data_IF_787169641767
#
_entry.id   IF_787169641767
#
_cell.length_a   1.000
_cell.length_b   1.000
_cell.length_c   1.000
_cell.angle_alpha   90.00
_cell.angle_beta   90.00
_cell.angle_gamma   90.00
#
_symmetry.space_group_name_H-M   'P 1'
#
loop_
_entity.id
_entity.type
_entity.pdbx_description
1 polymer ?
#
# COMPACT_ATOMS: atom_id res chain seq x y z
N UNK A 1 -9.21 -47.94 10.36
CA UNK A 1 -10.22 -46.96 10.11
C UNK A 1 -9.59 -45.47 9.71
N UNK A 2 -8.97 -45.29 8.43
CA UNK A 2 -8.26 -44.11 8.02
C UNK A 2 -9.36 -42.57 8.63
N UNK A 3 -8.62 -41.73 9.37
CA UNK A 3 -9.47 -40.60 9.61
C UNK A 3 -8.62 -40.23 8.00
N UNK A 4 -9.05 -39.99 6.87
CA UNK A 4 -8.51 -38.60 6.75
C UNK A 4 -8.81 -37.65 6.97
N UNK A 5 -8.11 -36.48 7.55
CA UNK A 5 -8.20 -35.15 7.86
C UNK A 5 -8.35 -34.41 6.99
N UNK A 6 -9.70 -33.92 6.71
CA UNK A 6 -9.84 -32.86 5.69
C UNK A 6 -9.17 -31.58 5.97
N UNK A 7 -7.86 -31.22 5.28
CA UNK A 7 -6.98 -30.13 5.18
C UNK A 7 -8.30 -29.12 5.34
N UNK A 8 -8.39 -28.00 6.59
CA UNK A 8 -8.63 -26.83 6.71
C UNK A 8 -7.86 -26.28 5.90
N UNK A 9 -9.05 -25.80 4.55
CA UNK A 9 -8.36 -24.86 3.90
C UNK A 9 -9.23 -24.07 4.40
N UNK A 10 -9.26 -23.00 5.31
CA UNK A 10 -9.51 -21.76 5.53
C UNK A 10 -8.58 -20.92 4.95
N UNK A 11 -8.52 -20.27 4.00
CA UNK A 11 -7.86 -18.75 4.05
C UNK A 11 -8.38 -18.26 4.73
N UNK A 12 -7.39 -17.41 5.51
CA UNK A 12 -7.19 -16.22 6.49
C UNK A 12 -7.30 -15.37 5.37
N UNK A 13 -8.79 -14.53 5.58
CA UNK A 13 -8.41 -13.25 4.73
C UNK A 13 -8.48 -12.63 5.67
N UNK A 14 -7.91 -11.65 5.32
CA UNK A 14 -6.99 -10.34 6.27
C UNK A 14 -7.45 -9.04 5.65
N UNK A 15 -7.69 -8.33 6.20
CA UNK A 15 -8.06 -7.04 5.54
C UNK A 15 -6.93 -6.03 5.40
N UNK A 16 -7.43 -5.79 4.06
CA UNK A 16 -5.90 -4.89 3.57
C UNK A 16 -6.66 -3.99 2.31
N UNK A 17 -6.11 -3.35 2.12
CA UNK A 17 -5.82 -2.91 0.31
C UNK A 17 -5.27 -3.66 -0.76
N UNK A 18 -5.81 -4.07 -1.56
CA UNK A 18 -5.74 -4.45 -3.43
C UNK A 18 -5.13 -2.98 -4.03
N UNK A 19 -3.77 -3.08 -4.70
CA UNK A 19 -3.92 -1.90 -5.81
C UNK A 19 -2.83 -2.47 -6.57
N UNK A 20 -2.88 -1.58 -7.58
CA UNK A 20 -2.19 -1.78 -9.21
C UNK A 20 -1.06 -0.69 -9.14
N UNK A 21 0.36 -0.40 -8.54
CA UNK A 21 1.12 0.55 -8.68
C UNK A 21 1.90 0.19 -8.73
N UNK A 22 3.22 1.46 -9.05
CA UNK A 22 4.93 0.92 -10.23
C UNK A 22 4.86 -0.34 -10.64
N UNK A 23 3.56 -0.18 -11.83
CA UNK A 23 3.39 -1.57 -12.54
C UNK A 23 3.16 -2.60 -12.18
N UNK A 24 2.98 -3.14 -10.50
CA UNK A 24 2.81 -4.13 -10.46
C UNK A 24 1.37 -4.62 -9.21
N UNK A 25 0.76 -5.43 -9.52
CA UNK A 25 -0.61 -5.48 -8.50
C UNK A 25 -0.26 -5.77 -6.38
N UNK A 26 -0.58 -5.46 -5.75
CA UNK A 26 -0.15 -5.76 -4.37
C UNK A 26 -1.25 -5.45 -3.62
N UNK A 27 -0.85 -6.51 -2.31
CA UNK A 27 -2.17 -6.10 -1.32
C UNK A 27 -1.12 -5.94 -0.02
N UNK A 28 -1.90 -4.69 0.49
CA UNK A 28 -1.31 -4.12 1.52
C UNK A 28 -2.22 -4.52 2.92
N UNK A 29 -1.40 -5.22 4.06
CA UNK A 29 -2.36 -5.84 5.04
C UNK A 29 -2.49 -4.65 6.46
N UNK A 30 -3.72 -4.43 6.26
CA UNK A 30 -4.07 -3.22 7.61
C UNK A 30 -4.40 -4.22 8.79
N UNK A 31 -3.79 -4.48 9.71
CA UNK A 31 -4.31 -4.91 10.87
C UNK A 31 -5.26 -4.14 11.36
N UNK A 32 -6.16 -4.39 11.89
CA UNK A 32 -7.17 -4.37 13.27
C UNK A 32 -6.09 -2.85 14.07
N UNK A 33 -6.39 -1.65 14.18
CA UNK A 33 -5.60 -0.51 15.16
C UNK A 33 -4.07 -0.03 15.07
N UNK A 34 -3.79 -0.65 13.33
CA UNK A 34 -2.34 -0.16 13.47
C UNK A 34 -1.78 -0.08 12.01
N UNK A 35 -0.24 0.42 12.30
CA UNK A 35 0.03 0.84 10.77
C UNK A 35 0.03 -0.40 9.97
N UNK A 36 0.05 0.07 8.65
CA UNK A 36 0.23 -1.54 7.53
C UNK A 36 1.52 -2.54 7.65
N UNK A 37 1.40 -3.44 7.84
CA UNK A 37 2.25 -4.75 8.67
C UNK A 37 3.11 -5.55 7.26
N UNK A 38 2.18 -6.10 6.35
CA UNK A 38 2.34 -6.59 5.67
C UNK A 38 1.92 -6.35 3.87
N UNK A 39 3.25 -6.59 3.36
CA UNK A 39 3.24 -6.17 1.72
C UNK A 39 3.46 -7.61 1.14
N UNK A 40 2.44 -7.63 0.16
CA UNK A 40 2.24 -9.10 -0.50
C UNK A 40 2.88 -8.29 -2.24
N UNK A 41 3.63 -8.71 -3.29
CA UNK A 41 3.37 -8.55 -4.52
C UNK A 41 2.60 -9.61 -4.62
N UNK A 42 1.61 -9.17 -5.73
CA UNK A 42 0.80 -10.06 -6.26
C UNK A 42 1.34 -10.73 -7.75
N UNK A 43 0.70 -11.61 -8.08
CA UNK A 43 0.91 -12.05 -9.37
C UNK A 43 0.42 -11.63 -11.04
N UNK A 44 -1.20 -11.02 -10.24
CA UNK A 44 -2.09 -10.37 -10.89
C UNK A 44 -3.18 -11.24 -11.47
N UNK A 45 -3.09 -12.49 -10.91
CA UNK A 45 -3.85 -13.38 -11.41
C UNK A 45 -5.29 -13.48 -10.35
N UNK A 46 -6.02 -14.41 -10.29
CA UNK A 46 -6.86 -14.55 -9.51
C UNK A 46 -6.59 -16.17 -8.81
N UNK A 47 -7.41 -17.11 -7.99
CA UNK A 47 -7.21 -18.21 -7.34
C UNK A 47 -7.94 -19.10 -8.44
N UNK A 48 -7.93 -20.20 -8.89
CA UNK A 48 -8.71 -20.80 -9.62
C UNK A 48 -10.34 -21.17 -9.35
N UNK A 49 -10.66 -21.17 -7.60
CA UNK A 49 -11.97 -20.86 -7.05
C UNK A 49 -12.52 -19.60 -7.52
N UNK A 50 -12.08 -18.37 -7.12
CA UNK A 50 -11.98 -17.20 -7.55
C UNK A 50 -12.76 -16.80 -8.64
N UNK A 51 -11.47 -17.06 -10.24
CA UNK A 51 -11.51 -17.34 -11.22
C UNK A 51 -13.00 -17.85 -11.80
N UNK A 52 -13.19 -19.35 -11.10
CA UNK A 52 -14.95 -20.14 -11.88
C UNK A 52 -15.77 -19.42 -11.53
N UNK A 53 -15.55 -18.84 -9.76
CA UNK A 53 -17.10 -18.14 -9.41
C UNK A 53 -17.22 -16.82 -10.12
N UNK A 54 -16.18 -16.41 -10.54
CA UNK A 54 -16.64 -14.81 -11.41
C UNK A 54 -17.27 -15.36 -12.82
N UNK A 55 -16.77 -16.53 -13.09
CA UNK A 55 -17.05 -16.71 -14.64
C UNK A 55 -18.61 -17.30 -14.44
N UNK A 56 -18.89 -17.83 -13.49
CA UNK A 56 -20.38 -18.30 -13.12
C UNK A 56 -21.56 -17.41 -13.00
N UNK A 57 -20.72 -16.08 -12.34
CA UNK A 57 -21.49 -14.95 -12.03
C UNK A 57 -22.03 -13.97 -12.92
N UNK A 58 -20.95 -14.05 -13.97
CA UNK A 58 -21.07 -12.93 -15.41
C UNK A 58 -21.63 -14.09 -16.43
N UNK A 59 -22.19 -15.12 -16.39
CA UNK A 59 -22.29 -15.86 -17.40
C UNK A 59 -21.17 -15.93 -18.65
N UNK A 60 -20.22 -15.95 -18.04
CA UNK A 60 -19.31 -16.02 -19.42
C UNK A 60 -17.99 -16.64 -18.94
N UNK A 61 -18.09 -17.44 -19.54
CA UNK A 61 -16.59 -18.19 -19.48
C UNK A 61 -15.07 -18.19 -20.07
N UNK A 62 -15.16 -17.07 -20.68
CA UNK A 62 -13.95 -16.44 -21.60
C UNK A 62 -13.41 -15.69 -20.57
N UNK A 63 -14.02 -14.47 -19.44
CA UNK A 63 -13.44 -14.13 -18.72
C UNK A 63 -12.09 -14.42 -17.75
N UNK A 64 -10.74 -13.70 -17.98
CA UNK A 64 -10.12 -13.89 -17.79
C UNK A 64 -9.60 -13.75 -16.31
N UNK A 65 -8.74 -14.66 -15.95
CA UNK A 65 -8.11 -15.36 -14.38
C UNK A 65 -7.53 -13.81 -13.95
N UNK A 66 -7.75 -12.98 -13.81
CA UNK A 66 -6.83 -11.25 -13.73
C UNK A 66 -7.46 -10.52 -12.55
N UNK A 67 -6.85 -9.86 -11.60
CA UNK A 67 -7.31 -9.10 -10.80
C UNK A 67 -7.56 -7.92 -11.41
N UNK A 68 -7.49 -7.47 -12.48
CA UNK A 68 -7.69 -6.12 -13.30
C UNK A 68 -8.96 -6.27 -13.72
N UNK A 69 -9.88 -8.21 -13.72
CA UNK A 69 -11.29 -8.35 -14.26
C UNK A 69 -11.75 -8.62 -13.01
N UNK A 70 -11.38 -8.41 -12.14
CA UNK A 70 -11.62 -8.18 -10.83
C UNK A 70 -12.25 -7.00 -10.50
N UNK A 71 -11.63 -6.27 -10.00
CA UNK A 71 -11.60 -5.00 -9.08
C UNK A 71 -11.14 -3.84 -10.05
N UNK A 72 -10.68 -3.37 -11.49
CA UNK A 72 -10.51 -3.03 -12.48
C UNK A 72 -8.64 -2.12 -11.94
N UNK A 73 -8.30 -1.44 -12.40
CA UNK A 73 -7.28 -0.45 -12.38
C UNK A 73 -6.95 0.94 -11.80
N UNK A 74 -8.31 1.36 -11.77
CA UNK A 74 -8.72 2.56 -11.52
C UNK A 74 -8.58 3.04 -10.07
N UNK A 75 -9.40 2.16 -9.42
CA UNK A 75 -8.84 2.93 -8.06
C UNK A 75 -8.80 1.55 -7.04
N UNK A 76 -7.93 2.07 -6.15
CA UNK A 76 -7.70 0.82 -4.66
C UNK A 76 -9.13 0.16 -4.15
N UNK A 77 -8.81 -1.00 -3.83
CA UNK A 77 -9.91 -1.58 -3.21
C UNK A 77 -9.86 -2.05 -1.52
N UNK A 78 -10.23 -1.89 -0.70
CA UNK A 78 -10.01 -1.77 0.42
C UNK A 78 -11.24 -3.30 1.37
N UNK A 79 -10.80 -4.06 1.85
CA UNK A 79 -11.96 -5.31 1.71
C UNK A 79 -10.79 -6.39 2.65
N UNK A 80 -11.41 -7.73 2.80
CA UNK A 80 -11.08 -8.87 3.38
C UNK A 80 -10.22 -9.40 2.07
N UNK A 81 -9.42 -9.94 2.32
CA UNK A 81 -8.63 -10.67 0.67
C UNK A 81 -7.43 -11.86 1.28
N UNK A 82 -8.01 -12.97 0.86
CA UNK A 82 -6.44 -14.11 0.73
C UNK A 82 -5.62 -14.09 -0.36
N UNK A 83 -3.88 -13.86 -0.22
CA UNK A 83 -2.98 -14.09 -0.85
C UNK A 83 -2.65 -15.72 -0.32
N UNK A 84 -2.82 -16.25 -1.80
CA UNK A 84 -2.80 -17.70 -2.01
C UNK A 84 -0.88 -17.53 -2.65
N UNK A 85 -0.30 -18.64 -2.16
CA UNK A 85 1.11 -18.62 -3.23
C UNK A 85 1.17 -18.91 -4.55
N UNK A 86 1.61 -18.25 -5.29
CA UNK A 86 1.23 -18.49 -7.04
C UNK A 86 2.25 -20.02 -7.45
N UNK A 87 0.91 -20.59 -7.73
CA UNK A 87 1.91 -22.14 -8.40
C UNK A 87 2.93 -21.62 -9.65
N UNK A 88 2.74 -20.36 -10.09
CA UNK A 88 3.97 -19.83 -11.33
C UNK A 88 5.48 -19.13 -10.68
N UNK A 89 4.80 -18.53 -9.22
CA UNK A 89 6.38 -17.81 -9.04
C UNK A 89 5.99 -17.95 -7.41
N UNK A 90 7.32 -18.48 -6.67
CA UNK A 90 6.83 -18.76 -5.03
C UNK A 90 7.23 -17.23 -4.81
N UNK A 91 7.62 -16.21 -5.14
CA UNK A 91 7.76 -14.99 -4.76
C UNK A 91 6.24 -13.96 -4.91
N UNK A 92 5.54 -14.92 -5.38
CA UNK A 92 4.37 -13.74 -5.49
C UNK A 92 2.93 -14.40 -4.79
N UNK A 93 1.75 -13.84 -5.35
CA UNK A 93 0.78 -14.25 -4.73
C UNK A 93 -0.57 -14.24 -5.70
N UNK A 94 -1.11 -15.22 -5.95
CA UNK A 94 -3.08 -15.00 -6.27
C UNK A 94 -3.82 -14.56 -5.21
N UNK A 95 -4.67 -13.65 -5.64
CA UNK A 95 -5.84 -13.06 -5.08
C UNK A 95 -6.58 -14.07 -4.70
N UNK A 96 -7.13 -14.40 -3.64
CA UNK A 96 -8.66 -14.66 -3.41
C UNK A 96 -9.75 -13.97 -2.54
N UNK A 97 -10.43 -13.68 -2.84
CA UNK A 97 -11.43 -13.08 -2.37
C UNK A 97 -13.32 -13.54 -2.02
N UNK A 98 -14.36 -13.28 -0.82
CA UNK A 98 -14.97 -13.41 -0.87
C UNK A 98 -16.33 -12.27 -1.80
N UNK A 99 -15.27 -10.65 -1.64
CA UNK A 99 -16.31 -9.65 -3.11
C UNK A 99 -15.16 -8.81 -2.89
N UNK A 100 -15.60 -7.91 -3.84
CA UNK A 100 -14.86 -7.23 -4.73
C UNK A 100 -13.96 -6.38 -3.60
N UNK A 101 -14.43 -6.17 -2.64
CA UNK A 101 -14.22 -4.45 -1.71
C UNK A 101 -14.71 -3.47 -2.16
N UNK A 102 -14.79 -2.40 -1.00
CA UNK A 102 -15.27 -1.37 -1.41
C UNK A 102 -14.12 -0.31 -1.60
N UNK A 103 -14.08 0.72 -2.49
CA UNK A 103 -13.47 1.62 -2.89
C UNK A 103 -12.65 1.78 -2.07
N UNK A 104 -11.43 2.53 -1.88
CA UNK A 104 -10.85 2.83 -0.73
C UNK A 104 -10.71 4.53 -0.96
N UNK A 105 -10.57 4.97 0.23
CA UNK A 105 -10.68 6.60 0.54
C UNK A 105 -8.90 6.98 0.29
N UNK A 106 -9.40 7.84 -0.45
CA UNK A 106 -7.56 8.48 -0.50
C UNK A 106 -6.01 8.17 0.18
N UNK A 107 -7.09 8.51 1.60
CA UNK A 107 -5.42 8.22 2.80
C UNK A 107 -5.37 6.84 2.87
N UNK A 108 -6.53 5.94 2.96
CA UNK A 108 -6.34 4.26 2.84
C UNK A 108 -5.12 4.05 1.34
N UNK A 109 -5.45 5.01 0.03
CA UNK A 109 -5.00 5.01 -0.78
C UNK A 109 -3.44 5.20 -0.55
N UNK A 110 -3.25 6.39 -0.34
CA UNK A 110 -2.16 6.91 -0.16
C UNK A 110 -1.35 6.31 1.10
N UNK A 111 -1.68 6.05 2.00
CA UNK A 111 -1.16 5.24 2.81
C UNK A 111 -0.76 3.74 2.34
N UNK A 112 -1.26 3.13 1.48
CA UNK A 112 -0.77 1.82 0.88
C UNK A 112 0.09 1.79 0.05
N UNK A 113 0.25 2.78 -0.67
CA UNK A 113 1.28 3.45 -1.87
C UNK A 113 2.86 3.78 -1.27
N UNK A 114 2.46 4.43 -0.02
CA UNK A 114 3.53 4.40 0.92
C UNK A 114 4.42 3.70 1.13
N UNK A 115 3.51 2.76 2.07
CA UNK A 115 3.62 1.20 2.48
C UNK A 115 4.92 0.36 1.36
N UNK A 116 4.13 0.37 0.25
CA UNK A 116 4.64 0.07 -0.87
C UNK A 116 5.48 0.92 -1.63
N UNK A 117 6.34 1.82 -1.79
CA UNK A 117 7.11 2.28 -1.84
C UNK A 117 8.35 2.48 -1.00
N UNK A 118 8.06 2.26 0.54
CA UNK A 118 8.84 2.43 1.53
C UNK A 118 9.44 0.72 1.29
N UNK A 119 8.83 -0.18 1.07
CA UNK A 119 9.36 -1.45 0.81
C UNK A 119 9.81 -2.04 -0.49
N UNK A 120 10.07 -1.08 -0.93
CA UNK A 120 11.01 -1.23 -2.66
C UNK A 120 11.98 -0.30 -2.29
N UNK A 121 11.78 0.50 -1.71
CA UNK A 121 13.04 1.77 -1.37
C UNK A 121 12.99 1.99 0.04
N UNK A 122 14.27 1.51 0.66
CA UNK A 122 14.61 1.33 1.86
C UNK A 122 14.86 2.70 2.53
N UNK A 123 14.51 3.19 3.60
CA UNK A 123 14.64 4.26 3.95
C UNK A 123 16.36 4.76 3.97
N UNK A 124 16.74 5.60 3.41
CA UNK A 124 18.60 5.65 3.97
C UNK A 124 18.58 6.14 5.31
N UNK A 125 19.85 5.89 6.18
CA UNK A 125 20.68 5.76 6.79
C UNK A 125 20.14 7.63 7.64
N UNK A 126 20.08 7.51 8.58
CA UNK A 126 19.83 9.12 9.17
C UNK A 126 18.35 9.86 9.08
N UNK A 127 17.27 8.75 8.60
CA UNK A 127 16.05 8.82 8.28
C UNK A 127 15.44 8.28 8.86
N UNK A 128 14.45 8.88 9.29
CA UNK A 128 12.87 7.87 10.14
C UNK A 128 12.34 7.51 9.67
N UNK A 129 11.89 6.47 8.99
CA UNK A 129 10.53 6.01 8.38
C UNK A 129 9.41 6.55 8.96
N UNK A 130 8.52 6.83 8.34
CA UNK A 130 7.23 7.60 8.63
C UNK A 130 6.21 6.44 9.54
N UNK A 131 6.41 4.76 9.20
CA UNK A 131 5.99 3.97 9.87
C UNK A 131 6.57 3.43 10.83
N UNK A 132 7.84 4.31 11.65
CA UNK A 132 8.34 3.57 12.83
C UNK A 132 8.34 4.92 13.64
N UNK A 133 7.75 6.55 12.96
CA UNK A 133 7.43 7.41 13.92
C UNK A 133 7.35 8.84 13.30
N UNK A 134 6.55 9.91 13.56
CA UNK A 134 6.24 11.08 12.77
C UNK A 134 6.98 12.18 13.91
N UNK A 135 7.06 13.06 13.19
CA UNK A 135 7.66 14.11 13.75
C UNK A 135 6.49 14.70 15.19
N UNK A 136 7.04 14.79 16.12
CA UNK A 136 6.44 15.10 17.35
C UNK A 136 5.71 16.65 17.52
N UNK A 137 6.65 17.63 16.80
CA UNK A 137 6.01 18.90 16.62
C UNK A 137 5.93 19.43 15.38
N UNK A 138 5.26 20.39 15.18
CA UNK A 138 5.06 21.30 13.94
C UNK A 138 6.31 21.59 13.49
N UNK A 139 7.66 21.66 13.39
CA UNK A 139 8.57 22.00 13.61
C UNK A 139 9.29 21.64 12.17
N UNK A 140 9.93 22.16 11.27
CA UNK A 140 10.79 22.05 10.13
C UNK A 140 11.66 20.70 10.05
N UNK A 141 11.15 19.90 9.12
CA UNK A 141 12.10 19.04 9.03
C UNK A 141 12.66 18.57 7.56
N UNK A 142 13.86 18.00 7.66
CA UNK A 142 14.26 17.15 6.15
C UNK A 142 13.61 15.74 5.76
N UNK A 143 12.65 15.92 4.64
CA UNK A 143 11.69 14.66 4.33
C UNK A 143 12.12 14.25 3.23
N UNK A 144 12.02 12.70 3.03
CA UNK A 144 12.22 12.19 2.28
C UNK A 144 10.94 11.41 1.20
N UNK A 145 10.75 11.78 -0.34
CA UNK A 145 9.35 10.78 -0.92
C UNK A 145 10.42 10.06 -2.12
N UNK A 146 9.65 9.44 -2.40
CA UNK A 146 10.39 8.73 -3.58
C UNK A 146 9.95 9.21 -4.51
N UNK A 147 11.12 9.77 -5.65
CA UNK A 147 10.93 10.49 -6.83
C UNK A 147 10.24 9.92 -8.38
N UNK A 148 9.40 10.86 -9.05
CA UNK A 148 9.03 10.14 -10.00
C UNK A 148 10.05 10.34 -11.16
N UNK A 149 10.74 11.01 -11.20
CA UNK A 149 12.08 11.30 -11.59
C UNK A 149 12.93 10.38 -11.73
N UNK A 150 13.74 10.12 -12.90
CA UNK A 150 14.71 8.72 -13.00
C UNK A 150 15.88 9.37 -12.87
N UNK A 151 16.35 10.34 -12.39
CA UNK A 151 17.65 10.66 -12.20
C UNK A 151 17.97 11.01 -10.48
N UNK A 152 16.98 10.86 -9.78
CA UNK A 152 17.63 9.88 -8.42
C UNK A 152 16.03 9.46 -7.93
N UNK A 153 16.74 8.47 -6.85
CA UNK A 153 15.57 7.44 -6.37
C UNK A 153 14.72 8.19 -5.12
N UNK A 154 15.30 9.10 -4.35
CA UNK A 154 14.59 9.96 -3.40
C UNK A 154 14.86 11.99 -4.14
N UNK A 155 13.56 12.19 -3.50
CA UNK A 155 13.72 14.05 -3.72
C UNK A 155 13.17 14.29 -1.87
N UNK A 156 14.19 15.40 -2.17
CA UNK A 156 14.60 15.82 -0.36
C UNK A 156 13.97 17.06 -0.60
N UNK A 157 13.14 17.18 0.60
CA UNK A 157 12.08 18.02 0.60
C UNK A 157 12.53 19.18 2.29
N UNK A 158 12.00 20.47 2.32
CA UNK A 158 11.80 20.99 3.55
C UNK A 158 9.96 20.79 3.65
N UNK A 159 10.01 19.76 5.00
CA UNK A 159 8.31 20.45 5.40
C UNK A 159 7.99 20.30 6.38
N UNK A 160 6.97 19.94 7.11
CA UNK A 160 6.10 20.06 8.40
C UNK A 160 5.42 18.92 8.04
N UNK A 161 5.07 18.49 9.60
CA UNK A 161 3.76 17.60 10.10
C UNK A 161 2.64 17.85 10.82
N UNK A 162 1.54 18.06 10.19
CA UNK A 162 0.66 18.80 11.19
C UNK A 162 -0.86 18.41 10.89
N UNK A 163 -0.75 17.12 12.00
CA UNK A 163 -1.62 16.19 11.63
C UNK A 163 -3.04 16.48 12.48
N UNK A 164 -3.10 17.47 13.73
CA UNK A 164 -4.57 17.97 14.32
C UNK A 164 -5.45 18.92 12.79
N UNK A 165 -4.16 19.51 12.27
CA UNK A 165 -5.44 21.34 11.25
C UNK A 165 -5.13 20.41 9.82
N UNK A 166 -4.37 19.04 9.32
CA UNK A 166 -5.20 18.69 8.41
C UNK A 166 -4.82 16.84 8.14
N UNK A 167 -6.08 16.20 8.86
CA UNK A 167 -5.50 14.63 9.18
C UNK A 167 -5.74 14.20 8.23
N UNK A 168 -6.25 14.52 6.68
CA UNK A 168 -6.49 13.47 5.85
C UNK A 168 -5.10 13.45 4.70
N UNK A 169 -4.63 14.75 4.96
CA UNK A 169 -2.97 14.88 4.47
C UNK A 169 -2.26 15.91 5.26
N UNK A 170 -1.15 15.16 6.15
CA UNK A 170 -0.69 15.99 6.98
C UNK A 170 0.77 16.57 7.09
N UNK A 171 1.44 16.31 5.88
CA UNK A 171 2.35 16.41 5.10
C UNK A 171 2.38 18.15 4.25
N UNK A 172 3.26 19.06 4.84
CA UNK A 172 3.06 20.47 3.99
C UNK A 172 4.62 20.56 4.28
N UNK A 173 4.53 21.52 2.91
CA UNK A 173 5.65 22.09 2.53
C UNK A 173 5.78 23.43 2.87
N UNK A 174 7.04 24.14 3.50
CA UNK A 174 7.31 25.55 4.05
C UNK A 174 6.18 26.32 3.81
N UNK A 175 6.03 26.34 2.76
CA UNK A 175 4.74 27.54 1.88
C UNK A 175 3.05 27.04 2.17
N UNK A 176 3.16 26.24 3.04
CA UNK A 176 1.78 25.26 3.78
C UNK A 176 0.91 24.46 2.63
N UNK A 177 1.79 24.47 1.47
CA UNK A 177 0.61 22.96 0.55
C UNK A 177 1.03 21.76 0.43
N UNK A 178 0.04 21.22 0.26
CA UNK A 178 0.21 19.60 0.69
C UNK A 178 1.23 19.00 0.10
N UNK A 179 2.38 18.22 0.81
CA UNK A 179 3.50 17.72 -0.43
C UNK A 179 3.01 16.58 -1.26
N UNK A 180 1.31 16.43 -1.44
CA UNK A 180 1.20 15.42 -2.32
C UNK A 180 0.36 16.26 -3.45
N UNK A 181 0.65 17.37 -3.90
CA UNK A 181 0.00 18.18 -4.89
C UNK A 181 1.05 18.03 -5.56
N UNK A 182 2.57 17.76 -5.82
CA UNK A 182 3.51 17.59 -6.21
C UNK A 182 4.20 16.77 -6.62
N UNK A 183 3.81 15.32 -6.21
CA UNK A 183 4.14 14.47 -6.14
C UNK A 183 3.63 12.89 -4.75
N UNK A 184 4.52 12.21 -4.75
CA UNK A 184 4.02 11.27 -3.84
C UNK A 184 4.24 11.71 -1.90
N UNK A 185 3.70 10.68 -1.78
CA UNK A 185 3.61 10.86 -0.20
C UNK A 185 5.23 10.98 0.38
N UNK A 186 5.35 11.74 1.47
CA UNK A 186 6.82 11.37 2.44
C UNK A 186 6.63 9.65 3.29
N UNK A 187 8.21 8.93 2.78
CA UNK A 187 8.62 7.87 3.08
C UNK A 187 9.35 7.79 4.72
N UNK A 188 10.03 8.77 4.89
CA UNK A 188 10.88 9.14 5.79
C UNK A 188 11.95 10.64 6.01
N UNK A 189 12.08 11.28 7.33
CA UNK A 189 12.06 12.64 7.65
C UNK A 189 13.66 12.15 8.19
N UNK A 190 14.16 13.31 8.84
CA UNK A 190 15.62 13.68 10.06
C UNK A 190 15.18 15.11 10.63
N UNK A 191 15.47 15.27 11.65
CA UNK A 191 15.27 16.18 12.41
C UNK A 191 16.22 17.48 11.64
N UNK A 192 16.03 18.19 11.31
CA UNK A 192 17.13 19.38 10.67
C UNK A 192 16.84 21.11 11.46
N UNK A 193 16.51 20.56 12.92
CA UNK A 193 16.78 21.97 13.55
C UNK A 193 17.71 22.95 13.22
N UNK A 194 19.04 22.42 13.86
CA UNK A 194 20.41 23.07 13.13
C UNK A 194 19.88 23.78 11.86
N UNK A 195 19.81 23.49 10.93
CA UNK A 195 19.66 24.01 9.28
C UNK A 195 18.57 24.96 9.18
N UNK A 196 17.23 24.84 9.62
CA UNK A 196 15.91 24.82 9.67
C UNK A 196 15.48 25.98 10.95
N UNK A 197 16.13 26.08 11.78
CA UNK A 197 15.65 26.85 13.21
C UNK A 197 15.75 27.76 12.86
N UNK A 198 14.78 28.74 14.11
CA UNK A 198 14.77 30.33 13.91
C UNK A 198 16.14 31.00 14.74
N UNK A 199 17.00 31.34 14.28
CA UNK A 199 18.71 31.39 14.56
C UNK A 199 18.73 31.78 16.14
#
# INVERSE_FOLDING_TARGET
>A
MVRIERARCTSDHEQGIVLHYRRRWWFVGLPDDACPSRVKTLSGRLTPALAARLRREAENEALPPYVSSFIGYEQPRTGAFACIASARDSTTFDLDAHDRGKPASDAEARLACTMVDTTLYPVPDGFISVFEALPRDEKPVLAIRVSAYVFSRFELLTARYQPVFRPLAPWRNLSGNAVTDSGSDIIGWRDAGAWLGPG
#
